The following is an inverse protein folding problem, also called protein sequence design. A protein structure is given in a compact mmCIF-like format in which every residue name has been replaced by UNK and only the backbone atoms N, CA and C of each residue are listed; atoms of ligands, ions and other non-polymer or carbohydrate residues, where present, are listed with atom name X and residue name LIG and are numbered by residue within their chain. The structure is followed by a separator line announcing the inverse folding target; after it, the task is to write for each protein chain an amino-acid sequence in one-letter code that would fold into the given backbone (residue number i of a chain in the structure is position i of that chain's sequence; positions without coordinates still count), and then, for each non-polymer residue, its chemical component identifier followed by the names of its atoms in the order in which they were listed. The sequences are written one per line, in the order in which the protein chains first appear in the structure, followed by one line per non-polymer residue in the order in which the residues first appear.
data_IF_416489429733
#
_entry.id   IF_416489429733
#
_cell.length_a   1.000
_cell.length_b   1.000
_cell.length_c   1.000
_cell.angle_alpha   90.00
_cell.angle_beta   90.00
_cell.angle_gamma   90.00
#
_symmetry.space_group_name_H-M   'P 1'
#
loop_
_entity.id
_entity.type
_entity.pdbx_description
1 polymer ?
#
# COMPACT_ATOMS: atom_id res chain seq x y z
N UNK A 1 -2.02 -12.82 -18.99
CA UNK A 1 -1.82 -12.68 -17.83
C UNK A 1 -0.66 -12.85 -17.58
N UNK A 2 0.01 -11.76 -17.52
CA UNK A 2 0.98 -10.40 -17.53
C UNK A 2 2.88 -11.17 -17.10
N UNK A 3 3.77 -11.11 -18.27
CA UNK A 3 4.89 -11.57 -17.72
C UNK A 3 5.31 -11.14 -17.06
N UNK A 4 4.97 -10.64 -15.85
CA UNK A 4 5.67 -9.60 -14.89
C UNK A 4 5.32 -10.63 -13.79
N UNK A 5 4.15 -11.54 -13.75
CA UNK A 5 3.79 -12.30 -12.94
C UNK A 5 5.08 -13.85 -12.94
N UNK A 6 4.90 -13.93 -14.18
CA UNK A 6 5.94 -15.59 -14.68
C UNK A 6 7.67 -15.25 -13.89
N UNK A 7 8.16 -13.61 -14.64
CA UNK A 7 9.22 -12.78 -14.11
C UNK A 7 9.43 -12.84 -12.61
N UNK A 8 8.63 -12.80 -12.00
CA UNK A 8 8.36 -12.12 -10.32
C UNK A 8 8.19 -13.75 -9.84
N UNK A 9 8.04 -14.75 -10.30
CA UNK A 9 7.86 -16.40 -9.56
C UNK A 9 9.63 -16.91 -9.71
N UNK A 10 10.08 -16.44 -11.04
CA UNK A 10 11.69 -17.43 -11.09
C UNK A 10 12.72 -16.06 -10.21
N UNK A 11 12.36 -14.78 -9.71
CA UNK A 11 13.19 -14.39 -8.90
C UNK A 11 13.14 -14.99 -7.49
N UNK A 12 12.13 -15.05 -7.12
CA UNK A 12 11.37 -15.28 -5.77
C UNK A 12 12.25 -16.89 -5.53
N UNK A 13 13.01 -17.52 -6.11
CA UNK A 13 13.67 -18.81 -5.90
C UNK A 13 14.90 -18.62 -5.55
N UNK A 14 15.09 -17.34 -5.79
CA UNK A 14 16.58 -16.84 -5.13
C UNK A 14 15.94 -16.30 -3.48
N UNK A 15 16.75 -16.87 -2.70
CA UNK A 15 16.26 -16.50 -1.32
C UNK A 15 16.76 -15.06 -0.39
N UNK A 16 17.85 -14.49 -1.09
CA UNK A 16 18.14 -13.39 -0.80
C UNK A 16 17.10 -12.21 -1.51
N UNK A 17 16.70 -12.65 -2.70
CA UNK A 17 15.87 -11.46 -3.63
C UNK A 17 14.14 -11.98 -2.77
N UNK A 18 13.67 -12.70 -2.38
CA UNK A 18 12.71 -13.39 -1.55
C UNK A 18 12.50 -12.92 0.15
N UNK A 19 13.77 -13.13 0.56
CA UNK A 19 14.16 -12.18 1.33
C UNK A 19 13.42 -10.49 1.65
N UNK A 20 14.16 -9.81 0.67
CA UNK A 20 13.79 -8.39 0.20
C UNK A 20 12.79 -8.53 -0.03
N UNK A 21 11.85 -9.38 -1.04
CA UNK A 21 10.59 -9.52 -1.25
C UNK A 21 9.58 -9.19 -0.64
N UNK A 22 9.82 -10.25 0.45
CA UNK A 22 8.97 -10.55 1.82
C UNK A 22 8.37 -9.08 2.57
N UNK A 23 9.81 -8.74 2.76
CA UNK A 23 10.14 -7.28 3.59
C UNK A 23 9.34 -6.63 2.70
N UNK A 24 9.36 -6.34 1.90
CA UNK A 24 8.27 -4.97 0.43
C UNK A 24 7.38 -5.42 0.40
N UNK A 25 6.08 -6.89 0.35
CA UNK A 25 5.30 -7.50 0.20
C UNK A 25 3.90 -6.61 0.83
N UNK A 26 4.42 -6.57 2.34
CA UNK A 26 3.35 -5.77 3.31
C UNK A 26 3.01 -4.95 2.82
N UNK A 27 4.41 -3.80 1.90
CA UNK A 27 4.16 -2.20 2.09
C UNK A 27 3.49 -2.32 0.63
N UNK A 28 3.61 -3.22 -0.15
CA UNK A 28 3.15 -2.79 -1.18
C UNK A 28 1.30 -3.28 -1.49
N UNK A 29 1.33 -4.16 -0.67
CA UNK A 29 0.13 -4.87 -0.38
C UNK A 29 -1.30 -3.65 0.21
N UNK A 30 -0.76 -3.10 1.18
CA UNK A 30 -1.23 -1.96 1.80
C UNK A 30 -1.33 -0.81 0.96
N UNK A 31 -0.02 -0.35 -0.13
CA UNK A 31 -0.13 0.45 -0.99
C UNK A 31 -1.02 0.81 -1.86
N UNK A 32 -1.12 -0.69 -2.89
CA UNK A 32 -2.48 -0.88 -3.52
C UNK A 32 -3.27 -1.13 -3.33
N UNK A 33 -3.71 -0.97 -1.85
CA UNK A 33 -5.21 -1.16 -1.26
C UNK A 33 -5.52 -0.13 -1.01
N UNK A 34 -4.53 1.09 -0.68
CA UNK A 34 -4.89 2.70 -0.45
C UNK A 34 -5.22 3.28 -1.83
N UNK A 35 -4.21 2.84 -2.63
CA UNK A 35 -4.51 3.57 -4.48
C UNK A 35 -5.82 2.88 -4.78
N UNK A 36 -6.49 1.60 -4.59
CA UNK A 36 -7.35 1.47 -4.55
C UNK A 36 -8.65 2.09 -4.20
N UNK A 37 -8.59 1.98 -2.74
CA UNK A 37 -9.51 2.83 -2.07
C UNK A 37 -9.73 4.31 -2.75
N UNK A 38 -8.38 5.07 -3.00
CA UNK A 38 -8.55 6.04 -3.88
C UNK A 38 -9.11 6.45 -4.81
N UNK A 39 -9.06 5.55 -6.02
CA UNK A 39 -9.41 5.19 -7.04
C UNK A 39 -10.74 4.98 -7.18
N UNK A 40 -10.90 3.86 -6.36
CA UNK A 40 -12.52 3.82 -6.30
C UNK A 40 -13.73 4.84 -5.57
N UNK A 41 -13.27 5.62 -5.21
CA UNK A 41 -14.11 7.09 -4.91
C UNK A 41 -13.44 8.04 -5.23
N UNK A 42 -13.06 8.13 -6.80
CA UNK A 42 -12.76 9.12 -7.81
C UNK A 42 -11.75 10.29 -6.91
N UNK A 43 -10.90 10.54 -6.38
CA UNK A 43 -10.05 11.43 -5.31
C UNK A 43 -9.15 11.20 -6.56
N UNK A 44 -8.21 12.32 -6.94
CA UNK A 44 -7.35 12.68 -6.80
C UNK A 44 -6.13 12.78 -5.47
N UNK A 45 -4.78 12.39 -5.75
CA UNK A 45 -4.00 12.45 -4.77
C UNK A 45 -3.77 13.80 -3.61
N UNK A 46 -4.35 15.11 -4.25
CA UNK A 46 -4.54 15.94 -3.54
C UNK A 46 -6.17 16.43 -2.95
N UNK A 47 -6.88 15.80 -3.82
CA UNK A 47 -8.34 15.51 -2.85
C UNK A 47 -8.09 14.41 -1.77
N UNK A 48 -7.69 13.54 -1.31
CA UNK A 48 -7.67 12.38 -0.62
C UNK A 48 -6.73 13.49 0.38
N UNK A 49 -5.47 14.24 -0.09
CA UNK A 49 -5.11 14.82 0.63
C UNK A 49 -5.95 15.73 2.07
N UNK A 50 -6.41 16.70 1.17
CA UNK A 50 -7.22 17.61 1.83
C UNK A 50 -8.61 16.82 2.55
N UNK A 51 -9.05 16.03 2.25
CA UNK A 51 -10.08 14.79 2.72
C UNK A 51 -9.32 14.08 4.16
N UNK A 52 -7.97 13.79 4.57
CA UNK A 52 -7.51 13.46 5.18
C UNK A 52 -6.69 14.05 6.08
N UNK A 53 -6.46 15.33 5.83
CA UNK A 53 -5.86 16.80 6.46
C UNK A 53 -4.14 16.71 6.50
N UNK A 54 -3.63 16.15 5.11
CA UNK A 54 -2.20 16.20 4.88
C UNK A 54 -2.09 16.90 3.62
N UNK A 55 -0.42 16.77 3.39
CA UNK A 55 -0.27 17.45 2.13
C UNK A 55 -0.17 16.37 0.59
N UNK A 56 -0.12 16.46 -0.55
CA UNK A 56 -0.66 15.55 -1.27
C UNK A 56 0.84 15.30 -1.79
N UNK A 57 2.35 15.86 -1.33
CA UNK A 57 3.22 15.26 -1.55
C UNK A 57 3.84 14.05 -0.26
N UNK A 58 2.68 13.83 1.02
CA UNK A 58 2.60 12.79 1.75
C UNK A 58 1.84 11.86 1.02
N UNK A 59 1.11 11.56 0.60
CA UNK A 59 -0.11 11.18 -0.46
C UNK A 59 1.03 9.93 -1.18
N UNK A 60 1.66 11.07 -2.13
CA UNK A 60 2.03 10.69 -3.21
C UNK A 60 3.67 9.69 -2.91
N UNK A 61 4.38 9.99 -1.56
CA UNK A 61 5.23 9.26 -1.20
C UNK A 61 4.62 7.68 -0.55
N UNK A 62 3.63 7.66 0.04
CA UNK A 62 2.75 6.85 0.47
C UNK A 62 2.45 5.91 -0.80
N UNK A 63 1.59 6.36 -2.23
CA UNK A 63 1.05 5.63 -3.09
C UNK A 63 2.38 5.06 -4.00
N UNK A 64 3.78 5.93 -3.53
CA UNK A 64 5.26 5.54 -4.03
C UNK A 64 6.02 4.58 -3.42
N UNK A 65 5.30 3.98 -2.12
CA UNK A 65 6.16 3.22 -0.99
C UNK A 65 7.73 3.86 -0.53
N UNK A 66 7.87 5.23 -0.40
CA UNK A 66 9.52 5.22 -0.45
C UNK A 66 9.02 6.03 1.34
N UNK A 67 7.99 5.73 1.60
CA UNK A 67 8.14 6.57 3.41
C UNK A 67 6.80 5.35 4.07
N UNK A 68 7.27 5.55 5.43
CA UNK A 68 6.76 4.15 6.23
C UNK A 68 5.27 5.01 6.74
N UNK A 69 4.31 3.94 6.46
CA UNK A 69 3.19 4.40 7.01
C UNK A 69 2.82 4.12 8.19
N UNK A 70 2.42 4.80 9.39
CA UNK A 70 2.23 4.64 10.61
C UNK A 70 0.48 4.06 10.57
N UNK A 71 0.43 3.19 11.65
CA UNK A 71 -0.91 2.39 11.98
C UNK A 71 -1.67 3.63 12.41
N UNK A 72 -1.55 4.49 13.10
CA UNK A 72 -2.48 5.76 13.16
C UNK A 72 -2.98 6.72 11.87
N UNK A 73 -2.06 6.86 10.61
CA UNK A 73 -2.33 7.25 10.11
C UNK A 73 -3.13 6.10 8.78
N UNK A 74 -3.17 4.69 9.01
CA UNK A 74 -3.50 4.05 7.83
C UNK A 74 -5.34 4.23 8.69
N UNK A 75 -5.31 3.95 10.03
CA UNK A 75 -6.52 4.37 10.36
C UNK A 75 -7.51 5.60 10.55
N UNK A 76 -6.76 6.55 10.33
CA UNK A 76 -7.21 7.98 10.22
C UNK A 76 -7.99 8.14 8.43
N UNK A 77 -6.76 7.56 7.76
CA UNK A 77 -7.75 7.08 6.17
C UNK A 77 -9.04 6.33 6.41
N UNK A 78 -9.05 5.20 6.98
CA UNK A 78 -9.83 4.02 7.20
C UNK A 78 -11.26 5.31 7.56
N UNK A 79 -11.12 5.71 8.93
CA UNK A 79 -12.61 6.24 9.16
C UNK A 79 -12.87 7.72 7.73
N UNK A 80 -12.14 8.36 7.54
CA UNK A 80 -12.26 9.12 6.69
C UNK A 80 -13.07 8.80 5.59
N UNK A 81 -13.22 7.40 5.21
CA UNK A 81 -13.75 6.33 4.50
C UNK A 81 -14.89 5.27 5.35
N UNK A 82 -15.54 6.22 6.33
CA UNK A 82 -16.11 5.24 7.07
C UNK A 82 -15.82 3.80 6.78
N UNK A 83 -14.43 3.40 7.12
CA UNK A 83 -13.97 1.76 7.11
C UNK A 83 -13.18 1.37 8.11
N UNK A 84 -12.52 0.29 8.23
CA UNK A 84 -11.73 0.10 9.38
C UNK A 84 -10.86 -0.60 8.89
N UNK A 85 -9.53 -1.00 9.20
CA UNK A 85 -8.32 -1.36 9.18
C UNK A 85 -8.26 -3.09 9.44
N UNK A 86 -8.00 -3.80 9.21
CA UNK A 86 -7.68 -5.49 9.80
C UNK A 86 -6.76 -5.53 9.12
N UNK A 87 -6.04 -6.58 10.23
CA UNK A 87 -4.60 -6.89 9.88
C UNK A 87 -4.94 -8.80 10.38
N UNK A 88 -4.44 -9.69 9.35
CA UNK A 88 -4.26 -11.41 10.03
C UNK A 88 -2.69 -11.59 9.85
N UNK A 89 -2.48 -12.46 10.59
CA UNK A 89 -1.22 -13.21 10.82
C UNK A 89 -1.53 -14.60 9.90
N UNK A 90 -0.23 -14.97 9.31
CA UNK A 90 -0.54 -16.13 8.71
C UNK A 90 0.36 -16.95 9.02
N UNK A 91 0.22 -18.24 9.14
CA UNK A 91 1.09 -19.48 9.26
C UNK A 91 1.61 -19.76 8.43
N UNK A 92 3.21 -19.75 8.63
CA UNK A 92 4.33 -20.08 7.65
C UNK A 92 4.57 -21.22 7.32
#
# INVERSE_FOLDING_TARGET
MSDFKKHLQEQLENPEFKKEWDNLELRYTIVKQLIKLRNTSNLSQAQLAQKIGTTQAVISRIENGTTNIGIDFLEKIAQAFNKKVEFHILDT
#
